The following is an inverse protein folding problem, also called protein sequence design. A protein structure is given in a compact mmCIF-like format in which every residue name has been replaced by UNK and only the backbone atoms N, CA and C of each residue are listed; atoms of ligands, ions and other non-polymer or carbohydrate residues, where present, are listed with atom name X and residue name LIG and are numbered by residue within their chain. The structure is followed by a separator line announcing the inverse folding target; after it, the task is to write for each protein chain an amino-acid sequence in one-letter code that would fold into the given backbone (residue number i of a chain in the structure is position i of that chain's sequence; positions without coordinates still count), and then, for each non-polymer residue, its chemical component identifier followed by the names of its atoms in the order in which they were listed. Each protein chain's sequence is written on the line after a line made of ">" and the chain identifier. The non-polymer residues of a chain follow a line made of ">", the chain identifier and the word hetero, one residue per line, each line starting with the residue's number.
data_IF_820245723425
#
_entry.id   IF_820245723425
#
_cell.length_a   1.000
_cell.length_b   1.000
_cell.length_c   1.000
_cell.angle_alpha   90.00
_cell.angle_beta   90.00
_cell.angle_gamma   90.00
#
_symmetry.space_group_name_H-M   'P 1'
#
loop_
_entity.id
_entity.type
_entity.pdbx_description
1 polymer ?
#
# COMPACT_ATOMS: atom_id res chain seq x y z
N UNK A 1 -40.20 -52.85 -14.77
CA UNK A 1 -39.95 -51.66 -15.23
C UNK A 1 -38.92 -50.38 -14.35
N UNK A 2 -37.91 -51.13 -14.71
CA UNK A 2 -36.22 -50.19 -14.06
C UNK A 2 -35.61 -49.44 -15.37
N UNK A 3 -35.96 -49.82 -16.38
CA UNK A 3 -35.32 -48.74 -17.17
C UNK A 3 -35.24 -47.44 -17.68
N UNK A 4 -36.32 -46.92 -17.02
CA UNK A 4 -36.30 -44.96 -17.09
C UNK A 4 -35.45 -44.56 -15.80
N UNK A 5 -35.71 -45.35 -14.71
CA UNK A 5 -34.57 -44.22 -13.83
C UNK A 5 -33.48 -44.61 -14.06
N UNK A 6 -32.36 -44.84 -14.42
CA UNK A 6 -31.22 -45.17 -14.82
C UNK A 6 -30.56 -43.50 -15.99
N UNK A 7 -31.36 -43.50 -17.19
CA UNK A 7 -31.15 -42.33 -17.87
C UNK A 7 -31.26 -40.91 -16.77
N UNK A 8 -32.07 -40.80 -16.04
CA UNK A 8 -32.72 -39.74 -15.16
C UNK A 8 -31.64 -39.75 -13.97
N UNK A 9 -31.48 -40.73 -13.49
CA UNK A 9 -29.88 -40.69 -12.38
C UNK A 9 -29.19 -40.01 -13.32
N UNK A 10 -28.35 -40.45 -14.39
CA UNK A 10 -27.06 -40.14 -15.07
C UNK A 10 -27.22 -38.84 -15.52
N UNK A 11 -28.34 -37.88 -15.95
CA UNK A 11 -28.84 -37.36 -16.40
C UNK A 11 -28.48 -35.74 -15.17
N UNK A 12 -29.07 -35.98 -13.86
CA UNK A 12 -28.95 -35.21 -12.62
C UNK A 12 -27.51 -35.50 -12.48
N UNK A 13 -27.13 -36.40 -12.19
CA UNK A 13 -25.34 -36.42 -11.57
C UNK A 13 -24.71 -35.39 -12.84
N UNK A 14 -24.83 -35.56 -14.07
CA UNK A 14 -23.95 -35.24 -14.94
C UNK A 14 -24.27 -33.34 -14.72
N UNK A 15 -25.71 -33.07 -14.46
CA UNK A 15 -26.32 -31.31 -14.15
C UNK A 15 -25.52 -30.99 -13.08
N UNK A 16 -25.28 -31.84 -12.09
CA UNK A 16 -24.63 -31.51 -11.04
C UNK A 16 -23.26 -31.06 -11.35
N UNK A 17 -22.75 -31.99 -11.69
CA UNK A 17 -21.34 -31.58 -12.50
C UNK A 17 -21.23 -30.83 -12.97
N UNK A 18 -21.71 -30.16 -13.93
CA UNK A 18 -21.92 -28.97 -15.26
C UNK A 18 -21.72 -27.82 -13.82
N UNK A 19 -23.39 -27.65 -13.06
CA UNK A 19 -22.98 -26.98 -12.04
C UNK A 19 -22.12 -26.48 -11.21
N UNK A 20 -21.40 -27.68 -11.17
CA UNK A 20 -20.20 -26.98 -9.92
C UNK A 20 -18.93 -26.89 -10.13
N UNK A 21 -18.91 -26.99 -12.18
CA UNK A 21 -17.68 -26.66 -12.40
C UNK A 21 -18.23 -25.16 -12.96
N UNK A 22 -19.08 -24.29 -13.38
CA UNK A 22 -19.62 -23.44 -13.44
C UNK A 22 -19.36 -22.27 -12.28
N UNK A 23 -19.86 -22.97 -10.81
CA UNK A 23 -19.61 -22.14 -9.84
C UNK A 23 -18.02 -21.86 -9.66
N UNK A 24 -17.49 -23.22 -9.45
CA UNK A 24 -15.54 -22.66 -9.56
C UNK A 24 -15.20 -22.19 -10.30
N UNK A 25 -15.62 -21.67 -11.73
CA UNK A 25 -15.67 -21.14 -12.48
C UNK A 25 -15.79 -19.24 -12.25
N UNK A 26 -16.93 -19.19 -11.73
CA UNK A 26 -17.36 -17.79 -11.50
C UNK A 26 -16.19 -17.57 -10.43
N UNK A 27 -16.20 -17.99 -9.00
CA UNK A 27 -15.86 -18.06 -7.93
C UNK A 27 -14.20 -17.68 -8.81
N UNK A 28 -13.32 -18.39 -9.77
CA UNK A 28 -12.10 -17.67 -10.00
C UNK A 28 -11.85 -16.57 -10.73
N UNK A 29 -13.01 -16.43 -12.04
CA UNK A 29 -13.25 -15.17 -12.38
C UNK A 29 -13.29 -13.66 -11.14
N UNK A 30 -14.44 -14.26 -10.45
CA UNK A 30 -14.61 -13.48 -9.38
C UNK A 30 -13.07 -12.78 -8.15
N UNK A 31 -12.22 -13.54 -7.96
CA UNK A 31 -11.11 -13.28 -7.55
C UNK A 31 -10.34 -12.56 -8.37
N UNK A 32 -9.97 -13.42 -9.73
CA UNK A 32 -9.83 -12.51 -10.78
C UNK A 32 -9.66 -10.85 -10.76
N UNK A 33 -10.92 -10.60 -10.96
CA UNK A 33 -11.61 -9.09 -10.99
C UNK A 33 -11.08 -8.18 -9.85
N UNK A 34 -11.43 -9.04 -8.25
CA UNK A 34 -11.18 -8.47 -7.09
C UNK A 34 -9.25 -8.31 -6.88
N UNK A 35 -8.36 -9.02 -7.62
CA UNK A 35 -7.20 -8.61 -7.51
C UNK A 35 -6.94 -7.84 -8.29
N UNK A 36 -7.17 -7.69 -9.54
CA UNK A 36 -6.83 -6.59 -10.23
C UNK A 36 -7.23 -5.51 -10.09
N UNK A 37 -8.81 -4.97 -9.45
CA UNK A 37 -8.95 -3.77 -9.29
C UNK A 37 -7.70 -3.55 -7.85
N UNK A 38 -8.00 -4.28 -6.66
CA UNK A 38 -6.86 -4.54 -5.96
C UNK A 38 -5.54 -3.68 -5.91
N UNK A 39 -4.57 -4.06 -7.61
CA UNK A 39 -3.66 -4.14 -8.03
C UNK A 39 -4.00 -1.95 -8.11
N UNK A 40 -5.10 -1.73 -9.12
CA UNK A 40 -5.44 -0.66 -9.62
C UNK A 40 -5.30 0.41 -7.97
N UNK A 41 -6.01 0.15 -7.21
CA UNK A 41 -5.62 0.64 -6.23
C UNK A 41 -4.69 1.02 -5.33
N UNK A 42 -4.10 -0.10 -4.89
CA UNK A 42 -2.65 -0.32 -4.99
C UNK A 42 -1.66 0.40 -5.21
N UNK A 43 -1.84 1.06 -6.90
CA UNK A 43 -1.06 1.46 -7.73
C UNK A 43 -1.37 3.25 -7.19
N UNK A 44 -2.45 3.33 -7.11
CA UNK A 44 -3.13 4.97 -6.68
C UNK A 44 -2.53 5.28 -5.28
N UNK A 45 -2.67 4.21 -4.60
CA UNK A 45 -2.07 4.40 -3.06
C UNK A 45 -0.43 5.15 -3.64
N UNK A 46 0.35 4.28 -3.88
CA UNK A 46 1.65 4.12 -4.26
C UNK A 46 2.34 5.10 -5.06
N UNK A 47 1.96 5.77 -6.09
CA UNK A 47 2.02 6.98 -6.55
C UNK A 47 1.38 8.10 -5.76
N UNK A 48 -0.01 8.20 -5.32
CA UNK A 48 -0.07 8.85 -4.29
C UNK A 48 0.90 9.82 -3.03
N UNK A 49 1.72 8.71 -2.19
CA UNK A 49 2.14 8.51 -1.47
C UNK A 49 4.14 9.40 -1.65
N UNK A 50 4.21 8.54 -2.94
CA UNK A 50 5.19 8.53 -4.23
C UNK A 50 5.36 10.83 -3.95
N UNK A 51 4.30 10.94 -4.89
CA UNK A 51 4.03 12.13 -4.74
C UNK A 51 3.94 13.42 -3.85
N UNK A 52 3.41 12.66 -2.50
CA UNK A 52 3.88 14.18 -1.32
C UNK A 52 4.89 13.38 -0.99
N UNK A 53 5.95 12.08 -1.02
CA UNK A 53 7.61 12.85 -0.80
C UNK A 53 8.02 13.38 -1.53
N UNK A 54 7.97 13.44 -2.80
CA UNK A 54 8.42 14.33 -3.46
C UNK A 54 7.88 15.69 -3.66
N UNK A 55 6.76 16.22 -2.76
CA UNK A 55 6.00 17.31 -2.95
C UNK A 55 6.66 17.68 -1.48
N UNK A 56 7.26 17.14 -0.65
CA UNK A 56 7.46 17.52 0.17
C UNK A 56 9.40 17.54 0.38
N UNK A 57 9.85 16.69 -0.30
CA UNK A 57 11.43 16.90 -1.52
C UNK A 57 11.37 18.65 -1.49
N UNK A 58 10.16 18.81 -2.12
CA UNK A 58 10.60 20.24 -3.29
C UNK A 58 10.69 21.16 -2.09
N UNK A 59 9.44 21.29 -0.82
CA UNK A 59 9.62 22.09 0.26
C UNK A 59 10.56 22.12 0.87
N UNK A 60 11.23 21.19 1.49
CA UNK A 60 12.37 21.10 2.10
C UNK A 60 13.83 21.77 1.16
N UNK A 61 13.68 21.63 0.10
CA UNK A 61 15.11 22.49 -0.82
C UNK A 61 14.85 23.77 -1.05
N UNK A 62 13.82 23.79 -0.06
CA UNK A 62 12.63 25.58 -0.50
C UNK A 62 12.95 26.49 1.00
N UNK A 63 13.63 25.57 1.78
CA UNK A 63 13.19 25.96 3.64
C UNK A 63 14.87 25.90 4.34
N UNK A 64 15.25 26.83 4.37
CA UNK A 64 16.81 26.99 4.52
C UNK A 64 16.57 26.95 6.64
N UNK A 65 15.29 26.47 6.98
CA UNK A 65 15.82 26.54 8.75
C UNK A 65 15.35 24.95 9.04
N UNK A 66 16.21 24.77 10.18
CA UNK A 66 16.32 23.56 10.77
C UNK A 66 14.93 23.02 11.92
N UNK A 67 14.08 22.97 10.98
CA UNK A 67 12.58 22.34 11.57
C UNK A 67 12.12 21.01 11.18
N UNK A 68 11.29 20.07 11.97
CA UNK A 68 10.52 19.51 11.38
C UNK A 68 9.02 19.85 10.68
N UNK A 69 9.02 19.19 9.46
CA UNK A 69 7.64 19.60 8.84
C UNK A 69 7.26 17.87 7.98
N UNK A 70 5.92 18.15 8.57
CA UNK A 70 5.09 16.78 8.79
C UNK A 70 3.79 17.27 7.99
N UNK A 71 3.09 16.16 7.01
CA UNK A 71 1.91 15.92 6.51
C UNK A 71 1.04 15.15 6.71
N UNK A 72 0.05 14.93 7.36
CA UNK A 72 -0.77 14.20 7.26
C UNK A 72 -1.36 13.28 6.06
N UNK A 73 -1.08 12.17 5.42
CA UNK A 73 -1.48 11.92 4.42
C UNK A 73 -2.88 11.02 4.61
N UNK A 74 -4.00 11.20 3.54
CA UNK A 74 -5.14 10.19 2.99
C UNK A 74 -5.22 9.09 2.42
N UNK A 75 -4.94 7.88 3.29
CA UNK A 75 -4.84 7.02 2.38
C UNK A 75 -5.94 5.93 3.06
N UNK A 76 -6.70 4.51 2.46
CA UNK A 76 -7.98 4.34 2.74
C UNK A 76 -7.24 3.50 3.62
N UNK A 77 -8.51 2.84 4.14
CA UNK A 77 -8.45 1.83 5.33
C UNK A 77 -8.06 0.49 5.34
N UNK A 78 -8.50 0.01 3.86
CA UNK A 78 -8.61 -1.18 2.96
C UNK A 78 -8.30 -1.30 1.64
N UNK A 79 -7.98 -2.28 1.44
CA UNK A 79 -8.21 -2.25 0.04
C UNK A 79 -9.07 -3.47 -0.92
N UNK A 80 -10.32 -3.38 -1.21
CA UNK A 80 -11.05 -4.04 -1.61
C UNK A 80 -11.30 -5.85 -0.19
N UNK A 81 -11.15 -4.85 1.13
CA UNK A 81 -11.62 -5.38 2.25
C UNK A 81 -10.47 -6.20 2.41
N UNK A 82 -9.65 -5.77 2.19
CA UNK A 82 -8.11 -6.55 2.47
C UNK A 82 -7.10 -5.49 2.80
N UNK A 83 -6.39 -5.76 3.81
CA UNK A 83 -5.26 -4.67 4.78
C UNK A 83 -4.12 -4.89 3.71
N UNK A 84 -3.26 -4.00 4.09
CA UNK A 84 -1.85 -3.69 2.89
C UNK A 84 -1.11 -3.18 3.35
N UNK A 85 0.09 -2.80 3.07
CA UNK A 85 1.29 -2.07 3.19
C UNK A 85 1.98 -1.24 2.76
N UNK A 86 2.82 -0.44 2.90
CA UNK A 86 3.29 0.80 2.13
C UNK A 86 4.57 0.94 3.15
N UNK A 87 5.69 0.62 1.90
CA UNK A 87 7.03 0.51 2.20
C UNK A 87 8.08 1.25 1.06
N UNK A 88 8.86 1.65 1.88
CA UNK A 88 9.92 2.79 1.00
C UNK A 88 11.13 1.83 1.02
N UNK A 89 11.40 1.54 0.21
CA UNK A 89 12.64 0.57 -0.19
C UNK A 89 13.73 0.82 -1.35
N UNK A 90 14.75 0.66 -1.47
CA UNK A 90 15.87 1.08 -2.18
C UNK A 90 16.23 -0.48 -2.88
N UNK A 91 15.92 -0.07 -4.10
CA UNK A 91 15.82 -1.21 -4.90
C UNK A 91 17.22 -0.59 -5.97
N UNK A 92 18.30 -1.70 -6.09
CA UNK A 92 19.55 -1.09 -7.04
C UNK A 92 19.84 0.14 -7.36
N UNK A 93 19.70 0.83 -6.22
CA UNK A 93 20.10 2.22 -6.14
C UNK A 93 19.18 3.35 -6.51
N UNK A 94 17.98 2.72 -6.64
CA UNK A 94 16.50 3.88 -6.92
C UNK A 94 15.78 3.53 -5.88
N UNK A 95 14.89 4.86 -4.97
CA UNK A 95 14.13 4.58 -4.08
C UNK A 95 13.27 4.16 -4.68
N UNK A 96 11.83 3.65 -4.21
CA UNK A 96 10.86 3.20 -4.65
C UNK A 96 9.89 2.83 -3.35
N UNK A 97 8.62 3.60 -3.30
CA UNK A 97 7.92 3.33 -2.75
C UNK A 97 6.69 1.41 -2.93
N UNK A 98 6.63 0.99 -2.26
CA UNK A 98 5.80 -0.24 -2.87
C UNK A 98 4.54 -0.60 -1.80
N UNK A 99 3.57 -0.50 -2.43
CA UNK A 99 2.49 -1.19 -1.58
C UNK A 99 2.12 -2.69 -2.15
N UNK A 100 1.28 -3.22 -1.07
CA UNK A 100 0.95 -4.94 -1.24
C UNK A 100 0.12 -5.54 -0.20
N UNK A 101 -1.00 -6.18 -0.80
CA UNK A 101 -1.45 -6.77 0.03
C UNK A 101 -1.32 -7.41 1.03
N UNK A 102 -1.19 -7.42 2.57
CA UNK A 102 -0.71 -7.93 3.46
C UNK A 102 -0.82 -9.39 3.08
N UNK A 103 -2.10 -10.21 2.90
CA UNK A 103 -2.39 -11.30 2.74
C UNK A 103 -1.87 -11.85 1.39
N UNK A 104 -1.86 -11.27 0.51
CA UNK A 104 -1.21 -11.93 -0.69
C UNK A 104 -0.15 -10.99 -1.28
N UNK A 105 1.21 -11.06 -0.40
CA UNK A 105 2.37 -9.55 -1.39
C UNK A 105 2.87 -10.42 -2.41
N UNK A 106 2.53 -10.57 -3.05
CA UNK A 106 2.52 -11.18 -4.89
C UNK A 106 1.88 -10.45 -5.42
N UNK A 107 0.74 -10.06 -4.63
CA UNK A 107 -0.08 -8.72 -5.51
C UNK A 107 0.77 -7.21 -4.89
N UNK A 108 0.98 -6.81 -5.81
CA UNK A 108 2.16 -5.40 -5.13
C UNK A 108 2.27 -4.56 -6.09
N UNK A 109 2.41 -2.94 -5.96
CA UNK A 109 2.60 -1.97 -6.88
C UNK A 109 3.79 -1.20 -6.44
N UNK A 110 5.16 -0.70 -7.65
CA UNK A 110 5.69 0.12 -6.73
C UNK A 110 5.62 1.26 -7.99
N UNK A 111 6.18 2.39 -7.24
CA UNK A 111 5.89 3.96 -7.88
C UNK A 111 7.34 4.45 -7.31
N UNK A 112 8.60 5.20 -8.32
CA UNK A 112 9.52 5.74 -8.29
C UNK A 112 9.63 7.14 -7.66
N UNK A 113 10.54 6.52 -6.75
CA UNK A 113 10.64 8.40 -6.04
C UNK A 113 12.01 8.61 -7.04
N UNK A 114 11.96 9.83 -8.00
CA UNK A 114 12.62 10.95 -8.35
C UNK A 114 13.14 11.93 -7.43
N UNK A 115 14.37 12.06 -6.54
CA UNK A 115 14.41 13.03 -5.42
C UNK A 115 15.77 13.39 -6.35
N UNK A 116 16.15 14.70 -5.92
CA UNK A 116 16.88 15.53 -5.77
C UNK A 116 18.04 15.34 -5.05
N UNK A 117 19.60 15.23 -5.56
CA UNK A 117 20.97 15.81 -4.62
C UNK A 117 20.34 16.22 -3.35
N UNK A 118 21.00 15.42 -1.99
CA UNK A 118 21.01 15.81 -1.11
C UNK A 118 19.88 15.54 0.06
N UNK A 119 19.03 14.64 -1.06
CA UNK A 119 18.04 14.16 0.19
C UNK A 119 18.35 12.83 0.68
N UNK A 120 18.17 12.49 1.91
CA UNK A 120 18.32 11.05 2.15
C UNK A 120 16.99 10.65 2.36
N UNK A 121 16.60 9.09 2.25
CA UNK A 121 15.64 8.73 2.79
C UNK A 121 15.30 7.99 4.10
N UNK A 122 15.33 8.15 5.28
CA UNK A 122 15.03 7.61 6.53
C UNK A 122 14.29 6.07 6.05
N UNK A 123 14.87 5.19 6.93
CA UNK A 123 14.02 3.85 6.99
C UNK A 123 14.54 3.28 8.37
N UNK A 124 14.36 4.26 9.20
CA UNK A 124 14.57 3.71 10.33
C UNK A 124 13.42 4.16 11.36
N UNK A 125 13.50 3.30 12.84
CA UNK A 125 12.30 3.62 13.59
C UNK A 125 12.73 4.23 14.56
N UNK A 126 12.03 5.46 14.65
CA UNK A 126 12.79 6.62 15.50
C UNK A 126 11.01 7.45 16.21
N UNK A 127 11.44 8.23 17.37
CA UNK A 127 10.28 8.57 17.91
C UNK A 127 10.77 10.02 17.25
N UNK A 128 10.27 11.67 16.58
CA UNK A 128 10.51 12.58 16.48
C UNK A 128 9.44 13.28 17.62
N UNK A 129 9.87 13.85 18.24
CA UNK A 129 8.77 14.82 18.63
C UNK A 129 8.76 16.08 18.57
N UNK A 130 7.29 16.21 18.12
CA UNK A 130 6.83 17.92 17.70
C UNK A 130 5.38 18.56 18.05
N UNK A 131 5.10 19.80 18.37
CA UNK A 131 4.42 20.89 19.11
C UNK A 131 3.28 20.47 20.09
N UNK A 132 2.35 19.03 18.96
CA UNK A 132 1.33 18.61 19.29
C UNK A 132 1.06 17.04 19.68
N UNK A 133 2.26 16.29 19.28
CA UNK A 133 2.31 14.96 19.55
C UNK A 133 3.88 14.70 19.34
N UNK A 134 4.06 12.97 18.58
CA UNK A 134 5.12 12.56 18.20
C UNK A 134 4.93 11.93 16.89
N UNK A 135 5.63 11.91 16.06
CA UNK A 135 5.64 10.75 14.94
C UNK A 135 6.29 9.94 15.23
N UNK A 136 6.07 8.78 15.01
CA UNK A 136 6.85 7.04 15.14
C UNK A 136 7.49 6.86 13.96
N UNK A 137 8.46 7.15 12.98
CA UNK A 137 9.20 6.69 11.95
C UNK A 137 8.88 5.13 11.75
N UNK A 138 8.87 4.95 10.44
CA UNK A 138 9.96 3.62 9.91
C UNK A 138 9.38 3.44 8.82
N UNK A 139 10.37 2.39 8.24
CA UNK A 139 9.89 2.26 6.80
C UNK A 139 8.84 1.61 6.07
N UNK A 140 7.64 1.14 7.02
CA UNK A 140 7.07 0.68 6.53
C UNK A 140 5.52 1.32 7.74
N UNK A 141 4.53 1.40 6.60
CA UNK A 141 3.01 1.24 6.91
C UNK A 141 1.96 0.82 6.74
N UNK A 142 0.96 0.21 7.70
CA UNK A 142 0.27 -0.55 7.42
C UNK A 142 -0.99 0.38 7.26
N UNK A 143 -1.95 -0.55 6.83
CA UNK A 143 -3.39 0.42 6.61
C UNK A 143 -4.08 0.07 7.76
N UNK A 144 -5.21 0.91 7.90
CA UNK A 144 -5.76 1.20 9.36
C UNK A 144 -4.93 2.11 10.04
N UNK A 145 -3.53 2.83 10.06
CA UNK A 145 -2.82 3.40 10.77
C UNK A 145 -3.72 4.24 10.73
N UNK A 146 -3.93 5.19 12.18
CA UNK A 146 -4.11 6.26 12.79
C UNK A 146 -3.34 7.23 12.48
N UNK A 147 -3.51 8.50 11.33
CA UNK A 147 -2.90 9.74 11.07
C UNK A 147 -1.41 9.16 10.40
N UNK A 148 -1.32 8.38 9.21
CA UNK A 148 -0.77 7.99 8.43
C UNK A 148 0.37 9.49 7.79
N UNK A 149 1.59 9.73 8.10
CA UNK A 149 2.33 11.20 7.73
C UNK A 149 3.63 10.54 6.57
N UNK A 150 4.06 11.62 5.89
CA UNK A 150 5.38 11.94 5.27
C UNK A 150 5.92 12.84 6.21
N UNK A 151 7.02 12.91 6.52
CA UNK A 151 7.59 13.74 7.22
C UNK A 151 9.65 13.80 6.53
N UNK A 152 9.68 15.30 6.92
CA UNK A 152 11.10 16.08 6.38
C UNK A 152 12.05 16.64 7.74
N UNK A 153 12.88 15.73 8.26
CA UNK A 153 13.87 16.68 8.83
C UNK A 153 15.00 17.32 8.47
N UNK A 154 15.23 18.84 8.49
CA UNK A 154 16.47 19.09 8.34
C UNK A 154 17.76 19.60 9.14
N UNK A 155 18.49 19.07 8.71
CA UNK A 155 20.10 18.71 9.58
C UNK A 155 21.15 19.33 8.53
N UNK A 156 20.98 20.72 8.86
CA UNK A 156 21.99 21.71 7.89
C UNK A 156 21.53 21.86 6.62
N UNK A 157 22.55 21.05 6.19
CA UNK A 157 22.12 21.08 4.19
C UNK A 157 21.65 19.38 3.95
N UNK A 158 21.34 18.61 5.05
CA UNK A 158 20.66 17.87 4.78
C UNK A 158 19.72 17.69 4.98
N UNK A 159 18.93 16.64 4.16
CA UNK A 159 16.87 17.58 4.01
C UNK A 159 17.00 15.23 4.18
N UNK A 160 16.30 15.16 5.66
CA UNK A 160 15.86 13.71 5.46
C UNK A 160 14.24 13.37 5.77
N UNK A 161 13.50 12.38 4.60
CA UNK A 161 12.72 12.39 4.25
C UNK A 161 12.16 10.87 4.57
N UNK A 162 10.76 10.64 5.30
CA UNK A 162 10.33 9.26 5.30
C UNK A 162 8.80 9.39 5.65
N UNK A 163 8.15 8.21 5.98
CA UNK A 163 6.99 8.20 6.29
C UNK A 163 6.75 7.89 7.89
N UNK A 164 6.08 7.68 8.33
CA UNK A 164 5.69 7.67 9.55
C UNK A 164 4.15 7.21 10.36
N UNK A 165 3.62 7.72 11.68
CA UNK A 165 2.31 7.81 11.97
C UNK A 165 2.61 8.87 13.06
N UNK A 166 1.77 9.67 13.18
CA UNK A 166 1.27 11.00 14.29
C UNK A 166 0.64 10.06 15.23
N UNK A 167 1.00 10.33 16.40
CA UNK A 167 0.48 10.37 17.63
C UNK A 167 0.46 11.86 18.60
N UNK A 168 -0.86 11.90 18.49
CA UNK A 168 -1.21 13.15 19.52
C UNK A 168 -1.12 12.90 20.69
N UNK A 169 -0.30 13.81 21.80
CA UNK A 169 0.02 13.55 22.93
C UNK A 169 -1.18 14.34 23.92
#
# INVERSE_FOLDING_TARGET
>A
MPQVALPHVIGTVTLIGLLGIVIFYANDLNMHVKFESAKTQLRDISEYVSSEIMAMANIANLSHNSSIIYRVIDIPDDVNGYGYAIEIVNDSGAWIVRAYLDRYPSIKTESYLYLSGGINISTDIEIIQVDNGRIITGYKLYSGVRYPVVWCRFEGMNVTIGIGRFEVS
#
